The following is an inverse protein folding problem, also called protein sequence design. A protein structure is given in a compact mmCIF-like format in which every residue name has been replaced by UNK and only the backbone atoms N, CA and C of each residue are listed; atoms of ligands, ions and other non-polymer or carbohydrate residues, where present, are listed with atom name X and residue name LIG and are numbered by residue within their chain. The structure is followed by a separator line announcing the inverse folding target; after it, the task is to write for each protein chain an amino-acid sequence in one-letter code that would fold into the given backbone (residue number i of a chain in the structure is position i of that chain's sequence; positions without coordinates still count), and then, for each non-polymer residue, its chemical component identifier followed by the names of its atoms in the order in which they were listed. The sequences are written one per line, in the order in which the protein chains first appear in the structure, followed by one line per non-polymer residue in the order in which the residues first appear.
data_IF_076871457164
#
_entry.id   IF_076871457164
#
_cell.length_a   1.000
_cell.length_b   1.000
_cell.length_c   1.000
_cell.angle_alpha   90.00
_cell.angle_beta   90.00
_cell.angle_gamma   90.00
#
_symmetry.space_group_name_H-M   'P 1'
#
loop_
_entity.id
_entity.type
_entity.pdbx_description
1 polymer ?
#
# COMPACT_ATOMS: atom_id res chain seq x y z
N UNK A 1 -33.90 -12.85 25.07
CA UNK A 1 -33.56 -12.11 23.90
C UNK A 1 -32.08 -12.09 24.34
N UNK A 2 -31.62 -12.41 23.11
CA UNK A 2 -29.86 -12.66 22.91
C UNK A 2 -29.38 -11.04 23.27
N UNK A 3 -28.92 -10.81 24.38
CA UNK A 3 -28.35 -9.76 24.55
C UNK A 3 -26.89 -9.21 23.78
N UNK A 4 -26.84 -7.88 22.94
CA UNK A 4 -25.85 -7.59 22.09
C UNK A 4 -24.61 -7.95 22.62
N UNK A 5 -23.76 -8.63 21.81
CA UNK A 5 -22.40 -8.52 22.68
C UNK A 5 -21.44 -7.13 22.16
N UNK A 6 -20.93 -7.40 23.30
CA UNK A 6 -19.89 -5.75 23.17
C UNK A 6 -18.93 -5.62 22.24
N UNK A 7 -18.05 -4.62 22.78
CA UNK A 7 -16.40 -4.89 22.05
C UNK A 7 -15.85 -5.98 22.66
N UNK A 8 -15.50 -6.28 23.94
CA UNK A 8 -14.70 -7.37 24.48
C UNK A 8 -15.13 -8.80 24.56
N UNK A 9 -17.01 -9.09 24.15
CA UNK A 9 -17.35 -10.01 24.05
C UNK A 9 -16.50 -10.39 22.37
N UNK A 10 -16.82 -9.20 21.27
CA UNK A 10 -16.53 -10.22 20.24
C UNK A 10 -15.11 -10.02 20.00
N UNK A 11 -14.35 -9.17 20.94
CA UNK A 11 -13.10 -9.68 20.64
C UNK A 11 -12.30 -10.99 21.17
N UNK A 12 -13.13 -11.29 22.12
CA UNK A 12 -12.59 -12.86 23.17
C UNK A 12 -13.29 -13.36 21.79
N UNK A 13 -14.40 -13.38 21.48
CA UNK A 13 -14.97 -14.60 20.36
C UNK A 13 -14.58 -14.91 18.79
N UNK A 14 -13.02 -13.63 18.75
CA UNK A 14 -12.89 -13.41 17.67
C UNK A 14 -11.38 -14.07 17.44
N UNK A 15 -10.79 -14.56 19.29
CA UNK A 15 -9.83 -14.97 18.79
C UNK A 15 -9.60 -16.05 19.03
N UNK A 16 -10.77 -16.72 19.25
CA UNK A 16 -11.07 -18.62 19.08
C UNK A 16 -11.02 -19.10 17.74
N UNK A 17 -11.34 -17.97 16.51
CA UNK A 17 -11.06 -18.29 15.03
C UNK A 17 -10.12 -17.96 14.17
N UNK A 18 -9.75 -16.52 14.56
CA UNK A 18 -9.18 -15.41 13.84
C UNK A 18 -7.52 -15.60 14.67
N UNK A 19 -6.90 -15.54 14.22
CA UNK A 19 -5.10 -15.23 14.83
C UNK A 19 -5.32 -13.76 15.02
N UNK A 20 -4.87 -13.46 16.49
CA UNK A 20 -5.18 -12.59 17.28
C UNK A 20 -6.07 -11.23 17.32
N UNK A 21 -7.64 -12.25 16.52
CA UNK A 21 -9.02 -11.37 16.88
C UNK A 21 -8.90 -10.98 15.86
N UNK A 22 -8.28 -10.61 14.84
CA UNK A 22 -8.06 -10.06 14.13
C UNK A 22 -7.84 -9.75 11.79
N UNK A 23 -8.32 -9.67 11.30
CA UNK A 23 -8.09 -9.58 9.91
C UNK A 23 -6.78 -9.08 9.07
N UNK A 24 -6.28 -8.10 9.96
CA UNK A 24 -4.95 -6.61 9.53
C UNK A 24 -4.41 -6.93 10.99
N UNK A 25 -3.24 -7.15 10.99
CA UNK A 25 -2.24 -7.13 12.40
C UNK A 25 -2.84 -5.65 13.25
N UNK A 26 -2.39 -4.49 12.21
CA UNK A 26 -2.51 -3.37 13.25
C UNK A 26 -3.86 -3.34 13.82
N UNK A 27 -5.13 -3.66 13.14
CA UNK A 27 -6.21 -4.06 13.95
C UNK A 27 -6.23 -4.43 15.49
N UNK A 28 -5.54 -5.27 15.96
CA UNK A 28 -5.47 -5.70 17.19
C UNK A 28 -5.08 -4.65 18.25
N UNK A 29 -4.82 -3.60 18.00
CA UNK A 29 -3.99 -2.32 18.83
C UNK A 29 -3.34 -2.58 19.79
N UNK A 30 -2.10 -3.46 19.21
CA UNK A 30 -0.96 -4.07 19.67
C UNK A 30 0.19 -2.76 20.52
N UNK A 31 -0.14 -1.74 19.14
CA UNK A 31 0.94 -0.71 19.04
C UNK A 31 0.58 0.71 20.06
N UNK A 32 -0.84 0.10 20.38
CA UNK A 32 -1.34 1.56 21.12
C UNK A 32 -1.92 0.80 22.80
N UNK A 33 -2.00 -0.09 22.97
CA UNK A 33 -2.61 -1.03 24.43
C UNK A 33 -4.08 -0.94 24.13
N UNK A 34 -4.45 -1.90 24.93
CA UNK A 34 -6.28 -2.17 25.29
C UNK A 34 -6.69 -3.66 24.22
N UNK A 35 -7.76 -3.22 23.50
CA UNK A 35 -8.22 -4.05 23.23
C UNK A 35 -8.87 -3.16 21.60
N UNK A 36 -9.19 -3.79 20.82
CA UNK A 36 -9.99 -3.57 19.68
C UNK A 36 -11.34 -2.93 19.91
N UNK A 37 -11.63 -1.60 18.44
CA UNK A 37 -12.97 -1.18 19.10
C UNK A 37 -13.58 -1.86 17.67
N UNK A 38 -14.90 -2.61 17.90
CA UNK A 38 -15.57 -3.35 16.65
C UNK A 38 -16.96 -2.18 16.24
N UNK A 39 -16.49 -1.79 14.99
CA UNK A 39 -17.20 -0.79 14.67
C UNK A 39 -18.62 -1.34 13.52
N UNK A 40 -19.39 -0.88 13.90
CA UNK A 40 -20.93 -1.41 13.73
C UNK A 40 -21.38 -0.35 12.19
N UNK A 41 -20.95 0.59 12.03
CA UNK A 41 -21.65 1.72 11.01
C UNK A 41 -20.58 2.53 11.45
N UNK A 42 -20.61 3.58 10.11
CA UNK A 42 -19.67 5.04 9.97
C UNK A 42 -20.80 5.90 8.84
N UNK A 43 -20.65 7.49 9.35
CA UNK A 43 -21.60 8.25 8.11
C UNK A 43 -20.71 9.41 8.19
N UNK A 44 -20.39 9.80 7.45
CA UNK A 44 -20.26 11.11 7.01
C UNK A 44 -18.42 11.38 7.91
N UNK A 45 -17.66 11.80 8.80
CA UNK A 45 -16.48 12.08 9.42
C UNK A 45 -16.51 10.80 10.88
N UNK A 46 -17.62 10.47 10.77
CA UNK A 46 -17.68 9.32 12.16
C UNK A 46 -17.57 8.11 12.00
N UNK A 47 -16.96 7.30 12.99
CA UNK A 47 -17.36 5.99 13.10
C UNK A 47 -18.53 5.38 14.45
N UNK A 48 -18.77 4.39 14.37
CA UNK A 48 -19.76 4.29 15.47
C UNK A 48 -19.65 2.81 15.73
N UNK A 49 -18.87 2.51 17.03
CA UNK A 49 -18.68 0.82 17.45
C UNK A 49 -20.27 0.54 18.05
N UNK A 50 -20.01 -1.35 18.35
CA UNK A 50 -21.28 -2.07 18.49
C UNK A 50 -21.56 -1.31 20.15
N UNK A 51 -21.04 -0.63 21.16
CA UNK A 51 -21.57 0.21 22.35
C UNK A 51 -22.15 1.24 22.09
N UNK A 52 -22.52 1.97 20.87
CA UNK A 52 -23.12 2.79 20.34
C UNK A 52 -22.32 4.02 20.53
N UNK A 53 -21.16 4.06 20.91
CA UNK A 53 -20.17 5.35 20.95
C UNK A 53 -19.88 5.77 19.80
N UNK A 54 -19.45 7.30 19.71
CA UNK A 54 -19.31 7.70 18.00
C UNK A 54 -18.01 8.19 18.33
N UNK A 55 -17.39 8.41 17.87
CA UNK A 55 -15.62 8.98 17.43
C UNK A 55 -15.60 9.78 16.12
N UNK A 56 -15.32 10.73 16.35
CA UNK A 56 -14.71 11.87 14.98
C UNK A 56 -13.24 10.38 14.51
N UNK A 57 -13.57 10.03 13.25
CA UNK A 57 -12.77 9.32 12.27
C UNK A 57 -11.15 10.16 11.43
N UNK A 58 -10.11 9.60 12.04
CA UNK A 58 -9.29 10.59 10.95
C UNK A 58 -8.33 9.21 10.53
N UNK A 59 -9.01 8.03 10.85
CA UNK A 59 -8.30 6.48 10.06
C UNK A 59 -9.10 6.86 8.71
N UNK A 60 -10.48 6.97 8.56
CA UNK A 60 -10.89 6.46 7.29
C UNK A 60 -10.84 5.79 6.21
N UNK A 61 -10.81 4.28 7.09
CA UNK A 61 -10.57 3.47 6.79
C UNK A 61 -8.96 2.87 5.60
N UNK A 62 -8.00 3.73 6.25
CA UNK A 62 -6.78 4.37 6.13
C UNK A 62 -6.37 3.97 4.48
N UNK A 63 -7.00 5.51 4.04
CA UNK A 63 -7.39 6.49 3.31
C UNK A 63 -8.61 6.75 2.29
N UNK A 64 -9.38 5.49 2.31
CA UNK A 64 -10.16 5.40 0.65
C UNK A 64 -11.46 6.66 1.01
N UNK A 65 -11.24 6.93 2.40
CA UNK A 65 -12.92 7.30 2.40
C UNK A 65 -13.09 9.24 2.57
N UNK A 66 -12.14 9.78 1.72
CA UNK A 66 -11.53 10.76 1.14
C UNK A 66 -12.88 11.76 0.87
N UNK A 67 -14.35 11.19 1.03
CA UNK A 67 -15.52 11.92 0.63
C UNK A 67 -16.49 11.47 1.67
N UNK A 68 -15.61 11.14 2.88
CA UNK A 68 -16.56 10.89 4.17
C UNK A 68 -17.16 9.09 3.64
N UNK A 69 -17.66 8.34 4.93
CA UNK A 69 -18.44 7.75 5.11
C UNK A 69 -19.94 7.80 4.69
N UNK A 70 -19.95 6.59 4.00
CA UNK A 70 -21.17 6.70 3.45
C UNK A 70 -22.08 7.89 2.22
N UNK A 71 -21.34 8.63 1.68
CA UNK A 71 -21.24 9.16 0.81
C UNK A 71 -22.30 8.47 -0.21
N UNK A 72 -23.05 9.77 -0.31
CA UNK A 72 -24.88 9.27 -1.27
C UNK A 72 -24.60 8.88 -2.55
N UNK A 73 -23.74 9.49 -3.34
CA UNK A 73 -23.38 9.62 -4.31
C UNK A 73 -22.58 7.90 -5.01
N UNK A 74 -21.77 7.68 -4.22
CA UNK A 74 -21.22 6.15 -3.71
C UNK A 74 -22.05 4.99 -3.62
N UNK A 75 -22.72 5.58 -2.21
CA UNK A 75 -24.04 4.31 -2.44
C UNK A 75 -24.93 4.14 -3.36
N UNK A 76 -25.48 5.19 -3.60
CA UNK A 76 -26.59 4.98 -5.19
C UNK A 76 -25.46 4.34 -6.02
N UNK A 77 -23.99 4.37 -6.89
CA UNK A 77 -23.55 4.22 -7.84
C UNK A 77 -23.87 2.42 -7.14
N UNK A 78 -22.79 2.14 -6.18
CA UNK A 78 -22.97 0.94 -5.41
C UNK A 78 -24.39 -0.19 -5.45
N UNK A 79 -25.26 0.53 -4.94
CA UNK A 79 -26.80 0.05 -5.19
C UNK A 79 -27.03 -0.12 -6.44
N UNK A 80 -27.10 0.40 -7.66
CA UNK A 80 -27.42 0.12 -9.01
C UNK A 80 -26.32 -0.73 -9.21
N UNK A 81 -25.32 -0.50 -9.40
CA UNK A 81 -24.32 -2.08 -9.53
C UNK A 81 -24.88 -3.38 -9.09
N UNK A 82 -25.06 -3.45 -7.46
CA UNK A 82 -25.44 -4.48 -6.81
C UNK A 82 -26.90 -5.16 -8.02
N UNK A 83 -27.51 -4.19 -8.01
CA UNK A 83 -28.97 -4.81 -8.99
C UNK A 83 -28.36 -5.53 -10.04
N UNK A 84 -27.54 -5.37 -10.86
CA UNK A 84 -27.16 -5.42 -12.44
C UNK A 84 -26.05 -6.79 -11.67
N UNK A 85 -25.57 -7.42 -10.57
CA UNK A 85 -25.05 -8.67 -10.35
C UNK A 85 -23.55 -7.97 -9.48
N UNK A 86 -23.05 -8.60 -8.63
CA UNK A 86 -21.87 -8.38 -8.20
C UNK A 86 -20.22 -8.54 -9.30
N UNK A 87 -20.58 -9.97 -9.90
CA UNK A 87 -19.02 -10.27 -10.90
C UNK A 87 -19.96 -11.24 -11.78
N UNK A 88 -18.99 -10.86 -12.96
CA UNK A 88 -19.08 -11.62 -14.03
C UNK A 88 -18.59 -12.65 -14.86
N UNK A 89 -17.50 -12.28 -14.71
CA UNK A 89 -15.92 -12.82 -15.17
C UNK A 89 -15.60 -13.01 -16.67
N UNK A 90 -16.12 -11.75 -17.20
CA UNK A 90 -16.03 -11.33 -18.29
C UNK A 90 -16.24 -9.80 -18.23
N UNK A 91 -15.28 -9.05 -19.32
CA UNK A 91 -15.29 -7.34 -19.25
C UNK A 91 -16.48 -6.56 -19.57
N UNK A 92 -16.37 -5.75 -18.92
CA UNK A 92 -17.40 -4.60 -18.19
C UNK A 92 -17.51 -3.22 -19.15
N UNK A 93 -18.25 -2.23 -19.83
CA UNK A 93 -18.13 -0.90 -20.14
C UNK A 93 -17.66 -0.42 -18.50
N UNK A 94 -17.77 -0.51 -17.21
CA UNK A 94 -17.17 0.19 -16.47
C UNK A 94 -16.00 -0.01 -15.94
N UNK A 95 -14.87 -1.20 -16.44
CA UNK A 95 -13.97 -1.60 -16.57
C UNK A 95 -13.10 -0.37 -17.75
N UNK A 96 -13.69 0.18 -18.80
CA UNK A 96 -13.27 0.94 -19.59
C UNK A 96 -13.78 2.72 -19.01
N UNK A 97 -14.20 2.76 -18.45
CA UNK A 97 -14.55 4.20 -18.12
C UNK A 97 -13.83 4.29 -16.77
N UNK A 98 -13.61 3.61 -15.94
CA UNK A 98 -12.48 3.31 -15.10
C UNK A 98 -11.08 4.08 -15.64
N UNK A 99 -11.12 3.35 -16.61
CA UNK A 99 -9.35 3.22 -17.29
C UNK A 99 -9.30 4.40 -17.89
N UNK A 100 -9.96 4.93 -18.69
CA UNK A 100 -10.15 6.11 -19.47
C UNK A 100 -9.53 7.46 -18.50
N UNK A 101 -10.71 7.02 -17.19
CA UNK A 101 -10.99 8.22 -15.64
C UNK A 101 -9.24 9.10 -15.89
N UNK A 102 -8.62 7.47 -15.03
CA UNK A 102 -7.45 7.26 -14.65
C UNK A 102 -6.45 8.29 -15.91
N UNK A 103 -6.31 7.36 -16.77
CA UNK A 103 -5.20 7.83 -18.12
C UNK A 103 -5.64 9.31 -17.82
N UNK A 104 -6.57 10.32 -17.93
CA UNK A 104 -7.27 11.13 -18.32
C UNK A 104 -6.41 12.38 -16.95
N UNK A 105 -6.62 12.03 -15.59
CA UNK A 105 -6.81 12.48 -14.59
C UNK A 105 -4.86 12.60 -13.69
N UNK A 106 -4.07 11.16 -14.18
CA UNK A 106 -3.02 10.69 -13.90
C UNK A 106 -1.67 11.08 -15.16
N UNK A 107 -1.02 12.20 -14.82
CA UNK A 107 -0.49 12.18 -16.82
C UNK A 107 0.53 11.15 -17.18
N UNK A 108 1.16 10.50 -16.25
CA UNK A 108 1.67 9.49 -15.94
C UNK A 108 1.61 8.06 -16.23
N UNK A 109 0.47 8.02 -16.21
CA UNK A 109 -0.44 7.10 -16.47
C UNK A 109 -1.22 6.72 -17.91
N UNK A 110 -0.60 5.97 -18.88
CA UNK A 110 -1.19 6.00 -20.71
C UNK A 110 -1.60 4.47 -20.17
N UNK A 111 -1.98 3.33 -19.63
CA UNK A 111 -2.29 2.29 -19.48
C UNK A 111 -2.63 1.91 -18.01
N UNK A 112 -3.49 1.44 -17.44
CA UNK A 112 -4.11 0.71 -16.07
C UNK A 112 -4.37 -0.73 -16.65
N UNK A 113 -4.21 -1.60 -15.34
CA UNK A 113 -4.83 -2.54 -14.43
C UNK A 113 -5.03 -2.59 -13.14
N UNK A 114 -6.85 -2.75 -13.29
CA UNK A 114 -7.35 -3.05 -12.36
C UNK A 114 -6.79 -4.45 -11.33
N UNK A 115 -6.32 -4.31 -10.33
CA UNK A 115 -6.47 -5.52 -9.39
C UNK A 115 -7.37 -5.33 -7.82
N UNK A 116 -7.02 -6.43 -7.20
CA UNK A 116 -7.76 -6.32 -5.82
C UNK A 116 -7.29 -5.74 -4.76
N UNK A 117 -5.86 -5.27 -4.91
CA UNK A 117 -5.52 -4.83 -3.84
C UNK A 117 -3.85 -3.97 -3.98
N UNK A 118 -3.52 -3.10 -3.15
CA UNK A 118 -2.10 -2.45 -3.34
C UNK A 118 -1.31 -3.51 -3.17
N UNK A 119 -1.43 -4.98 -2.49
CA UNK A 119 -0.11 -5.55 -2.50
C UNK A 119 -0.03 -6.10 -4.05
N UNK A 120 -0.90 -6.65 -4.74
CA UNK A 120 -1.43 -7.19 -6.14
C UNK A 120 -0.80 -6.19 -6.86
N UNK A 121 -1.17 -4.72 -6.95
CA UNK A 121 -0.72 -3.92 -7.63
C UNK A 121 1.01 -3.51 -7.85
N UNK A 122 1.71 -3.39 -6.58
CA UNK A 122 3.13 -3.71 -6.26
C UNK A 122 3.65 -4.88 -6.74
N UNK A 123 3.34 -6.08 -6.38
CA UNK A 123 3.77 -7.20 -6.94
C UNK A 123 3.99 -7.73 -8.81
N UNK A 124 2.71 -7.16 -9.32
CA UNK A 124 2.56 -6.75 -10.26
C UNK A 124 3.78 -5.86 -11.00
N UNK A 125 4.21 -4.44 -10.54
CA UNK A 125 4.68 -3.63 -11.48
C UNK A 125 6.03 -3.68 -11.26
N UNK A 126 6.57 -4.65 -9.94
CA UNK A 126 8.32 -4.75 -9.82
C UNK A 126 7.80 -6.04 -10.85
N UNK A 127 7.28 -7.02 -10.70
CA UNK A 127 7.59 -7.79 -12.18
C UNK A 127 7.28 -7.46 -13.14
N UNK A 128 6.55 -6.52 -13.74
CA UNK A 128 6.72 -6.10 -15.22
C UNK A 128 8.11 -5.22 -14.85
N UNK A 129 8.74 -4.32 -14.30
CA UNK A 129 9.91 -3.59 -14.37
C UNK A 129 10.74 -4.85 -14.68
N UNK A 130 11.41 -5.88 -13.71
CA UNK A 130 11.91 -7.00 -13.90
C UNK A 130 12.17 -7.29 -15.87
N UNK A 131 10.77 -8.11 -16.12
CA UNK A 131 10.38 -8.47 -17.27
C UNK A 131 10.98 -7.09 -18.16
N UNK A 132 10.86 -5.78 -18.17
CA UNK A 132 11.28 -5.05 -19.16
C UNK A 132 12.37 -4.99 -19.25
N UNK A 133 13.68 -4.56 -17.77
CA UNK A 133 14.39 -4.47 -17.79
C UNK A 133 15.75 -5.73 -18.39
N UNK A 134 14.91 -6.99 -18.28
CA UNK A 134 15.57 -8.30 -17.82
C UNK A 134 16.59 -8.42 -16.96
N UNK A 135 16.20 -7.59 -15.37
CA UNK A 135 17.30 -7.14 -14.48
C UNK A 135 16.26 -8.32 -13.20
N UNK A 136 17.12 -8.58 -12.00
CA UNK A 136 16.41 -9.30 -11.00
C UNK A 136 16.17 -8.41 -9.77
N UNK A 137 16.97 -7.73 -9.33
CA UNK A 137 17.08 -6.48 -7.91
C UNK A 137 16.30 -5.55 -8.02
N UNK A 138 15.56 -5.64 -6.93
CA UNK A 138 14.93 -3.90 -6.64
C UNK A 138 15.26 -3.32 -5.84
N UNK A 139 15.41 -1.87 -5.24
CA UNK A 139 15.25 -1.57 -4.39
C UNK A 139 14.17 -0.87 -3.88
N UNK A 140 14.21 -0.91 -2.23
CA UNK A 140 13.10 -0.16 -1.67
C UNK A 140 13.26 0.64 -0.42
N UNK A 141 12.87 1.62 -0.15
CA UNK A 141 13.19 2.52 1.58
C UNK A 141 12.80 1.65 2.79
N UNK A 142 13.74 1.84 3.57
CA UNK A 142 13.46 1.28 5.25
C UNK A 142 12.08 1.86 5.28
N UNK A 143 11.39 1.41 6.06
CA UNK A 143 9.83 2.06 6.85
C UNK A 143 8.55 2.31 5.66
N UNK A 144 9.40 2.38 4.63
CA UNK A 144 7.82 2.21 3.13
C UNK A 144 7.12 0.63 3.20
N UNK A 145 6.30 0.77 3.24
CA UNK A 145 5.37 -0.30 3.00
C UNK A 145 4.65 -0.73 1.75
N UNK A 146 5.19 -1.42 0.53
CA UNK A 146 4.56 -1.74 -0.48
C UNK A 146 3.78 -3.27 -0.44
N UNK A 147 2.96 -3.39 0.55
CA UNK A 147 2.41 -4.50 0.83
C UNK A 147 3.08 -6.24 1.28
N UNK A 148 2.91 -7.27 0.70
CA UNK A 148 3.24 -8.02 2.34
C UNK A 148 3.97 -9.80 1.20
N UNK A 149 4.15 -8.99 -0.31
CA UNK A 149 4.86 -10.45 -1.64
C UNK A 149 6.37 -10.59 -0.66
N UNK A 150 6.95 -11.68 -1.07
CA UNK A 150 8.02 -11.87 -0.36
C UNK A 150 9.07 -11.13 -0.90
N UNK A 151 8.96 -10.39 -1.99
CA UNK A 151 10.25 -9.30 -2.09
C UNK A 151 10.11 -7.98 -1.64
N UNK A 152 9.01 -8.06 -0.81
CA UNK A 152 8.65 -6.79 0.38
C UNK A 152 9.44 -6.64 1.55
N UNK A 153 9.16 -8.38 1.89
CA UNK A 153 9.30 -8.54 3.52
C UNK A 153 10.70 -8.64 4.08
N UNK A 154 11.36 -7.69 3.51
CA UNK A 154 13.23 -7.90 3.85
C UNK A 154 13.24 -6.70 4.38
N UNK A 155 14.53 -6.73 5.18
CA UNK A 155 15.42 -5.55 6.14
C UNK A 155 16.58 -5.51 5.63
N UNK A 156 17.18 -4.21 5.99
CA UNK A 156 18.68 -3.94 5.56
C UNK A 156 19.23 -4.63 6.53
N UNK A 157 20.05 -5.58 5.88
CA UNK A 157 21.47 -6.32 6.74
C UNK A 157 22.04 -5.37 7.55
N UNK A 158 23.35 -5.34 8.17
CA UNK A 158 23.68 -5.02 8.96
C UNK A 158 25.17 -4.24 8.39
N UNK A 159 24.97 -3.62 8.06
CA UNK A 159 25.75 -2.40 6.68
C UNK A 159 25.62 -1.77 5.66
N UNK A 160 26.32 -1.12 5.10
CA UNK A 160 25.81 0.16 3.77
C UNK A 160 25.60 -0.83 2.37
N UNK A 161 26.20 -1.69 2.70
CA UNK A 161 26.49 -2.96 1.67
C UNK A 161 25.56 -4.06 1.50
N UNK A 162 24.79 -4.53 2.11
CA UNK A 162 24.13 -5.99 2.40
C UNK A 162 23.42 -6.29 1.78
N UNK A 163 22.77 -7.42 1.34
CA UNK A 163 22.08 -8.26 0.54
C UNK A 163 21.09 -8.49 1.53
N UNK A 164 19.41 -8.29 1.07
CA UNK A 164 18.74 -8.59 1.77
C UNK A 164 18.35 -9.62 2.57
N UNK A 165 18.10 -9.17 3.96
CA UNK A 165 17.86 -10.30 5.16
C UNK A 165 16.47 -10.59 5.13
N UNK A 166 15.63 -11.63 5.11
CA UNK A 166 14.06 -12.13 5.26
C UNK A 166 14.23 -11.25 6.51
N UNK A 167 12.84 -10.56 6.09
CA UNK A 167 12.33 -9.79 7.28
C UNK A 167 11.11 -10.06 8.10
N UNK A 168 10.40 -11.84 7.39
CA UNK A 168 10.12 -13.09 7.82
C UNK A 168 9.70 -13.92 7.81
N UNK A 169 9.98 -14.70 8.82
CA UNK A 169 10.09 -16.13 8.91
C UNK A 169 9.63 -16.40 7.28
N UNK A 170 9.86 -17.55 7.05
CA UNK A 170 9.15 -18.44 5.59
C UNK A 170 9.12 -17.57 3.92
N UNK A 171 9.47 -16.50 4.41
CA UNK A 171 10.53 -15.68 3.33
C UNK A 171 11.93 -16.67 3.13
N UNK A 172 12.33 -16.98 1.82
CA UNK A 172 13.49 -17.57 1.35
C UNK A 172 14.55 -16.35 1.12
N UNK A 173 15.72 -17.13 1.33
CA UNK A 173 16.83 -16.14 1.51
C UNK A 173 17.29 -16.06 0.12
N UNK A 174 17.09 -16.47 -0.97
CA UNK A 174 17.22 -16.45 -2.32
C UNK A 174 16.06 -15.51 -3.23
N UNK A 175 14.90 -15.00 -2.68
CA UNK A 175 14.38 -14.09 -3.13
C UNK A 175 14.93 -13.02 -1.84
N UNK A 176 15.16 -12.88 -0.91
CA UNK A 176 15.35 -11.22 -0.37
C UNK A 176 16.60 -11.26 -0.79
N UNK A 177 17.47 -11.79 -1.66
CA UNK A 177 18.95 -11.40 -2.06
C UNK A 177 18.89 -10.67 -3.35
N UNK A 178 17.28 -10.51 -3.87
CA UNK A 178 16.82 -9.91 -5.16
C UNK A 178 16.27 -8.29 -4.70
N UNK A 179 16.25 -8.41 -3.42
CA UNK A 179 15.77 -6.70 -2.85
C UNK A 179 16.89 -6.48 -2.26
N UNK A 180 17.27 -4.71 -1.99
CA UNK A 180 18.06 -4.05 -1.97
C UNK A 180 17.33 -3.02 -0.92
N UNK A 181 17.49 -2.75 0.47
CA UNK A 181 17.08 -1.85 1.33
C UNK A 181 18.05 -0.77 1.87
N UNK A 182 17.32 0.94 1.31
CA UNK A 182 18.26 1.97 1.63
C UNK A 182 17.17 3.00 2.44
N UNK A 183 17.59 3.32 3.19
CA UNK A 183 17.59 4.46 4.50
C UNK A 183 16.29 5.74 3.39
N UNK A 184 14.99 5.65 3.72
CA UNK A 184 14.43 6.95 3.14
C UNK A 184 14.87 8.02 3.15
N UNK A 185 15.05 8.90 2.34
CA UNK A 185 15.56 10.67 2.68
C UNK A 185 17.02 10.35 2.56
N UNK A 186 17.59 9.28 1.94
CA UNK A 186 19.11 9.38 1.84
C UNK A 186 19.49 9.05 0.68
N UNK A 187 19.58 9.96 -0.32
CA UNK A 187 19.77 10.38 -1.67
C UNK A 187 21.79 9.67 -1.59
N UNK A 188 22.51 10.26 -0.78
CA UNK A 188 23.60 9.62 -1.23
C UNK A 188 23.97 8.20 -0.92
N UNK A 189 23.41 7.35 0.24
CA UNK A 189 23.08 6.11 0.83
C UNK A 189 22.75 5.21 -1.40
N UNK A 190 21.67 5.91 -1.77
CA UNK A 190 21.21 5.78 -2.93
C UNK A 190 22.02 5.42 -4.22
N UNK A 191 22.82 6.76 -3.81
CA UNK A 191 23.79 6.69 -5.20
C UNK A 191 24.94 5.83 -5.11
N UNK A 192 25.10 5.56 -4.12
CA UNK A 192 26.02 4.39 -3.32
C UNK A 192 25.77 3.01 -4.02
N UNK A 193 24.25 2.76 -3.58
CA UNK A 193 23.92 1.19 -4.29
C UNK A 193 23.46 1.34 -5.29
N UNK A 194 23.05 2.30 -6.23
CA UNK A 194 23.22 2.63 -7.81
C UNK A 194 24.69 2.42 -8.35
N UNK A 195 25.74 2.95 -8.05
CA UNK A 195 26.72 3.04 -8.27
C UNK A 195 27.23 1.32 -7.91
N UNK A 196 27.35 0.51 -7.19
CA UNK A 196 27.60 -0.51 -7.04
C UNK A 196 26.82 -1.41 -7.65
N UNK A 197 25.07 -1.86 -8.02
CA UNK A 197 24.36 -2.42 -8.58
C UNK A 197 23.55 -2.19 -9.60
N UNK A 198 23.48 -0.85 -10.07
CA UNK A 198 22.72 0.00 -10.94
C UNK A 198 22.39 -0.53 -11.91
N UNK A 199 23.46 -1.40 -12.79
CA UNK A 199 23.31 -2.30 -14.18
C UNK A 199 22.18 -3.83 -13.71
N UNK A 200 22.17 -3.96 -12.72
CA UNK A 200 21.42 -4.82 -12.31
C UNK A 200 19.83 -4.74 -11.72
N UNK A 201 19.92 -3.47 -11.17
CA UNK A 201 18.33 -2.81 -10.72
C UNK A 201 17.72 -2.84 -11.71
N UNK A 202 16.42 -3.70 -11.53
CA UNK A 202 15.51 -3.59 -12.24
C UNK A 202 14.55 -2.18 -12.31
N UNK A 203 14.33 -1.73 -10.65
CA UNK A 203 13.16 -0.74 -10.64
C UNK A 203 13.82 -0.31 -8.99
N UNK A 204 13.61 1.05 -8.72
CA UNK A 204 13.26 1.50 -7.44
C UNK A 204 11.57 1.96 -7.06
N UNK A 205 11.50 1.29 -5.96
CA UNK A 205 9.99 1.81 -5.60
C UNK A 205 9.99 2.35 -4.37
N UNK A 206 9.05 3.16 -4.10
CA UNK A 206 9.06 4.10 -3.28
C UNK A 206 7.66 5.21 -2.48
N UNK A 207 7.28 4.81 -2.00
CA UNK A 207 5.99 5.70 -1.33
C UNK A 207 6.64 7.53 -1.56
N UNK A 208 6.26 8.18 -2.58
CA UNK A 208 6.31 9.75 -2.16
C UNK A 208 6.39 10.87 -1.49
N UNK A 209 5.30 9.97 -0.53
CA UNK A 209 5.51 10.51 0.89
C UNK A 209 5.11 9.68 1.72
N UNK A 210 6.18 9.32 2.28
CA UNK A 210 6.25 7.61 3.31
C UNK A 210 4.58 7.92 4.48
N UNK A 211 4.27 6.85 4.46
CA UNK A 211 2.59 7.27 5.38
C UNK A 211 2.84 5.79 6.25
N UNK A 212 3.46 4.68 6.35
CA UNK A 212 3.50 3.59 7.44
C UNK A 212 4.31 3.42 7.49
N UNK A 213 5.36 4.60 7.87
CA UNK A 213 6.04 5.07 9.21
C UNK A 213 5.98 6.28 10.23
N UNK A 214 4.37 6.41 9.83
CA UNK A 214 3.66 8.20 10.12
C UNK A 214 4.31 8.40 8.81
N UNK A 215 3.81 10.10 8.63
CA UNK A 215 3.86 11.46 7.31
C UNK A 215 5.05 11.74 7.38
N UNK A 216 6.05 11.44 6.65
CA UNK A 216 7.44 11.83 6.58
C UNK A 216 7.33 12.34 5.06
N UNK A 217 7.93 13.86 5.00
CA UNK A 217 7.76 14.21 3.47
C UNK A 217 9.26 14.34 2.70
N UNK A 218 9.07 13.51 1.67
CA UNK A 218 10.69 13.79 1.32
C UNK A 218 11.48 15.28 1.05
N UNK A 219 12.54 14.83 1.40
CA UNK A 219 13.81 16.07 1.40
C UNK A 219 13.73 16.55 0.00
N UNK A 220 14.04 17.56 -0.39
CA UNK A 220 14.54 18.66 -1.05
C UNK A 220 15.31 17.75 -2.20
N UNK A 221 15.16 17.09 -3.64
CA UNK A 221 16.13 16.72 -4.32
C UNK A 221 15.87 15.43 -4.04
N UNK A 222 15.00 14.51 -3.33
CA UNK A 222 15.03 13.09 -2.90
C UNK A 222 14.45 12.83 -4.22
N UNK A 223 13.55 12.70 -4.65
CA UNK A 223 12.25 12.48 -5.78
C UNK A 223 13.00 12.84 -7.27
N UNK A 224 13.54 13.69 -7.34
CA UNK A 224 14.39 14.08 -8.16
C UNK A 224 15.66 13.26 -8.68
N UNK A 225 16.26 13.44 -7.34
CA UNK A 225 17.48 12.34 -7.45
C UNK A 225 17.27 10.95 -8.05
N UNK A 226 16.08 10.56 -7.46
CA UNK A 226 15.86 8.91 -7.42
C UNK A 226 15.65 8.95 -9.43
N UNK A 227 14.66 10.03 -9.45
CA UNK A 227 14.33 10.40 -11.37
C UNK A 227 15.50 10.11 -12.24
N UNK A 228 16.62 11.14 -11.68
CA UNK A 228 17.87 11.27 -12.52
C UNK A 228 18.66 9.78 -12.22
N UNK A 229 18.45 9.29 -11.01
CA UNK A 229 19.56 7.64 -11.20
C UNK A 229 18.48 6.77 -12.08
N UNK A 230 17.53 6.29 -11.90
CA UNK A 230 16.96 5.34 -13.04
C UNK A 230 17.28 5.86 -14.75
N UNK A 231 17.07 7.01 -14.67
CA UNK A 231 16.89 7.55 -16.22
C UNK A 231 18.23 6.99 -16.13
N UNK A 232 19.57 7.36 -15.40
CA UNK A 232 21.03 7.42 -16.19
C UNK A 232 21.80 5.52 -15.82
N UNK A 233 20.78 5.15 -15.17
CA UNK A 233 20.90 2.92 -14.89
C UNK A 233 20.27 2.74 -15.72
N UNK A 234 18.78 3.07 -16.24
CA UNK A 234 17.69 2.84 -17.07
C UNK A 234 16.91 1.66 -16.17
N UNK A 235 16.60 2.26 -15.20
CA UNK A 235 15.98 1.31 -13.88
C UNK A 235 14.43 2.01 -13.97
N UNK A 236 13.59 1.37 -13.70
CA UNK A 236 12.06 1.62 -13.69
C UNK A 236 11.92 2.08 -12.29
N UNK A 237 11.14 3.80 -12.29
CA UNK A 237 10.82 4.56 -10.88
C UNK A 237 9.54 4.02 -11.06
N UNK A 238 9.15 3.42 -9.65
CA UNK A 238 7.85 2.94 -9.47
C UNK A 238 7.34 4.06 -8.01
N UNK A 239 6.60 4.65 -8.44
CA UNK A 239 5.42 5.49 -7.23
C UNK A 239 4.32 4.49 -6.66
N UNK A 240 4.79 3.94 -5.65
CA UNK A 240 3.72 3.51 -4.46
C UNK A 240 2.79 4.24 -3.77
N UNK A 241 1.69 4.86 -4.90
CA UNK A 241 0.32 5.89 -4.64
C UNK A 241 -0.84 5.27 -3.79
N UNK A 242 -0.56 3.99 -3.13
CA UNK A 242 -1.73 3.40 -2.37
C UNK A 242 -2.47 4.54 -1.53
N UNK A 243 -1.78 5.23 -0.55
CA UNK A 243 -1.63 6.04 -0.07
C UNK A 243 -2.08 6.94 -0.30
N UNK A 244 -1.00 7.75 -1.06
CA UNK A 244 -0.81 9.07 -1.67
C UNK A 244 -1.97 9.81 -2.78
N UNK A 245 -2.10 8.70 -3.85
CA UNK A 245 -3.08 8.89 -4.65
C UNK A 245 -4.60 9.49 -4.61
N UNK A 246 -4.77 10.57 -5.50
CA UNK A 246 -5.98 11.17 -5.25
C UNK A 246 -5.88 11.48 -3.96
N UNK A 247 -5.38 11.84 -3.05
CA UNK A 247 -5.54 12.78 -1.59
C UNK A 247 -4.13 13.33 -1.39
N UNK A 248 -2.83 13.45 -2.10
CA UNK A 248 -1.94 14.49 -1.59
C UNK A 248 -2.42 15.86 -2.73
N UNK A 249 -2.78 15.40 -3.84
CA UNK A 249 -3.28 16.07 -5.06
C UNK A 249 -4.27 14.81 -6.00
N UNK A 250 -5.05 15.60 -6.90
CA UNK A 250 -5.58 15.07 -7.56
C UNK A 250 -5.39 14.42 -8.87
N UNK A 251 -3.89 14.36 -9.33
CA UNK A 251 -3.00 13.75 -10.45
C UNK A 251 -1.87 12.96 -9.84
N UNK A 252 -2.03 12.98 -8.14
CA UNK A 252 -0.99 11.58 -7.88
C UNK A 252 0.05 13.21 -6.50
N UNK A 253 0.83 12.77 -6.56
CA UNK A 253 2.13 13.02 -5.60
C UNK A 253 3.18 13.93 -6.25
#
# INVERSE_FOLDING_TARGET
MKTSMNNHDLFTQAQKFIPGGVNSPVRAFKGVGGEPLFIQKAKGPYIYDVDDKEYIDYIGSWGPMIAGHGNKKVLKAVHKAVDNGMSFGTPTAAEVTVAEKMCEIIPSLEMVRMVNSGTEATMSAIRLARGFTGRDKIIKFEGCYHGHADSFLVKAGSGVLTLGIPGSPGVPSAVADFTLTVPYNDLAALEDVMQAHGDDVAAIIVEPIAGNMNMILPVAGFLQGMRDLCDKYGSVLIFDEVMTGFRVALGGA
#
